data_IF_930561987922
#
_entry.id   IF_930561987922
#
_cell.length_a   1.000
_cell.length_b   1.000
_cell.length_c   1.000
_cell.angle_alpha   90.00
_cell.angle_beta   90.00
_cell.angle_gamma   90.00
#
_symmetry.space_group_name_H-M   'P 1'
#
loop_
_entity.id
_entity.type
_entity.pdbx_description
1 polymer ?
#
# COMPACT_ATOMS: atom_id res chain seq x y z
N UNK A 1 34.63 15.45 -29.12
CA UNK A 1 36.45 14.49 -29.01
C UNK A 1 36.07 12.98 -29.17
N UNK A 2 36.43 12.35 -29.84
CA UNK A 2 35.59 10.38 -29.51
C UNK A 2 37.44 10.02 -29.18
N UNK A 3 37.43 9.78 -28.05
CA UNK A 3 38.39 9.23 -27.17
C UNK A 3 38.54 7.61 -27.78
N UNK A 4 39.52 7.62 -28.73
CA UNK A 4 40.19 5.85 -29.04
C UNK A 4 40.11 5.37 -28.07
N UNK A 5 39.11 4.11 -28.11
CA UNK A 5 38.83 2.96 -27.35
C UNK A 5 40.18 2.15 -26.87
N UNK A 6 41.43 2.44 -27.94
CA UNK A 6 42.32 1.89 -27.43
C UNK A 6 43.35 2.61 -26.22
N UNK A 7 43.37 3.76 -25.48
CA UNK A 7 43.70 4.60 -25.04
C UNK A 7 43.53 3.77 -23.44
N UNK A 8 44.08 3.80 -22.48
CA UNK A 8 43.86 3.19 -21.55
C UNK A 8 42.54 4.03 -20.41
N UNK A 9 42.21 5.11 -20.72
CA UNK A 9 40.90 5.68 -20.10
C UNK A 9 39.66 5.26 -21.25
N UNK A 10 39.65 5.10 -22.61
CA UNK A 10 38.55 4.29 -23.28
C UNK A 10 38.29 2.84 -22.87
N UNK A 11 39.26 2.10 -23.07
CA UNK A 11 39.09 1.01 -22.20
C UNK A 11 38.40 0.68 -20.52
N UNK A 12 38.70 1.37 -19.71
CA UNK A 12 38.33 2.02 -18.62
C UNK A 12 36.79 2.20 -18.47
N UNK A 13 36.34 3.40 -19.56
CA UNK A 13 35.38 3.63 -19.67
C UNK A 13 34.58 2.53 -20.16
N UNK A 14 34.58 1.89 -21.30
CA UNK A 14 34.00 0.56 -21.77
C UNK A 14 33.75 0.05 -20.47
N UNK A 15 34.43 -1.03 -19.91
CA UNK A 15 34.55 -1.97 -18.83
C UNK A 15 33.52 -1.16 -18.03
N UNK A 16 33.61 -0.11 -17.33
CA UNK A 16 32.53 0.80 -16.21
C UNK A 16 31.20 0.84 -16.95
N UNK A 17 31.35 1.00 -18.51
CA UNK A 17 29.72 0.92 -19.22
C UNK A 17 29.06 -0.47 -18.50
N UNK A 18 29.87 -1.18 -19.50
CA UNK A 18 29.66 -3.31 -19.26
C UNK A 18 28.94 -3.18 -17.94
N UNK A 19 29.77 -2.83 -16.59
CA UNK A 19 29.66 -3.31 -15.47
C UNK A 19 28.57 -2.64 -15.06
N UNK A 20 28.19 -1.05 -15.54
CA UNK A 20 27.03 -0.70 -15.25
C UNK A 20 25.63 -1.35 -15.97
N UNK A 21 25.78 -1.60 -16.97
CA UNK A 21 24.77 -2.44 -17.95
C UNK A 21 24.17 -3.76 -17.35
N UNK A 22 25.35 -4.70 -16.41
CA UNK A 22 24.73 -5.91 -15.60
C UNK A 22 24.07 -5.74 -14.62
N UNK A 23 25.10 -4.50 -14.32
CA UNK A 23 24.42 -4.12 -12.51
C UNK A 23 22.96 -3.47 -12.88
N UNK A 24 22.29 -2.93 -13.64
CA UNK A 24 21.30 -2.61 -14.48
C UNK A 24 19.92 -3.66 -14.26
N UNK A 25 20.20 -4.45 -15.22
CA UNK A 25 19.93 -5.77 -15.77
C UNK A 25 19.39 -6.66 -14.48
N UNK A 26 20.23 -7.03 -13.86
CA UNK A 26 19.83 -7.54 -12.46
C UNK A 26 19.00 -6.55 -11.39
N UNK A 27 19.43 -5.62 -11.08
CA UNK A 27 18.76 -4.82 -10.50
C UNK A 27 17.18 -4.84 -11.18
N UNK A 28 17.49 -4.92 -12.67
CA UNK A 28 15.71 -4.91 -12.97
C UNK A 28 15.02 -6.30 -12.79
N UNK A 29 15.55 -6.97 -12.57
CA UNK A 29 15.14 -8.75 -12.59
C UNK A 29 15.04 -8.92 -11.15
N UNK A 30 15.78 -8.62 -10.18
CA UNK A 30 15.48 -8.55 -8.64
C UNK A 30 14.00 -7.54 -8.48
N UNK A 31 14.01 -6.35 -9.35
CA UNK A 31 12.58 -5.86 -8.61
C UNK A 31 11.21 -6.54 -9.42
N UNK A 32 11.85 -7.25 -10.60
CA UNK A 32 10.43 -7.74 -11.35
C UNK A 32 10.34 -8.74 -10.07
N UNK A 33 11.21 -9.84 -9.71
CA UNK A 33 11.19 -10.93 -8.35
C UNK A 33 10.21 -10.63 -7.48
N UNK A 34 10.83 -9.39 -6.87
CA UNK A 34 10.09 -8.91 -5.46
C UNK A 34 8.72 -8.25 -6.14
N UNK A 35 8.48 -7.86 -6.78
CA UNK A 35 7.14 -7.57 -7.59
C UNK A 35 6.19 -8.37 -7.69
N UNK A 36 7.03 -9.68 -7.99
CA UNK A 36 6.37 -10.84 -8.48
C UNK A 36 5.35 -11.40 -7.01
N UNK A 37 6.33 -11.05 -5.85
CA UNK A 37 5.94 -12.33 -4.68
C UNK A 37 5.36 -10.62 -3.82
N UNK A 38 5.47 -9.58 -4.19
CA UNK A 38 4.74 -8.68 -3.32
C UNK A 38 2.93 -8.61 -3.44
N UNK A 39 2.97 -8.49 -4.81
CA UNK A 39 1.53 -8.23 -5.63
C UNK A 39 0.84 -9.55 -5.45
N UNK A 40 1.49 -10.80 -5.10
CA UNK A 40 0.42 -12.02 -4.88
C UNK A 40 -0.15 -11.52 -3.26
N UNK A 41 0.09 -10.88 -2.44
CA UNK A 41 -0.44 -10.59 -1.27
C UNK A 41 -0.98 -9.36 -1.09
N UNK A 42 -1.37 -8.24 -2.52
CA UNK A 42 -1.94 -7.09 -2.89
C UNK A 42 -3.23 -7.94 -2.75
N UNK A 43 -4.34 -6.95 -1.53
CA UNK A 43 -5.52 -7.14 -1.42
C UNK A 43 -6.32 -6.31 -2.69
N UNK A 44 -6.67 -6.91 -3.48
CA UNK A 44 -7.59 -5.70 -4.49
C UNK A 44 -9.12 -4.98 -3.70
N UNK A 45 -8.86 -3.35 -3.74
CA UNK A 45 -9.65 -2.86 -3.23
C UNK A 45 -10.85 -2.74 -3.75
N UNK A 46 -11.49 -3.17 -2.62
CA UNK A 46 -13.53 -3.09 -2.27
C UNK A 46 -13.62 -2.15 -3.89
N UNK A 47 -14.52 -1.89 -4.36
CA UNK A 47 -15.42 -0.74 -5.07
C UNK A 47 -16.44 -0.74 -4.11
N UNK A 48 -16.38 0.40 -3.19
CA UNK A 48 -17.89 1.25 -2.11
C UNK A 48 -18.09 2.07 -3.52
N UNK A 49 -19.09 2.42 -3.43
CA UNK A 49 -19.81 3.26 -3.73
C UNK A 49 -20.29 4.30 -2.48
N UNK A 50 -20.50 6.28 -2.72
CA UNK A 50 -20.55 6.76 -1.90
C UNK A 50 -21.98 6.55 -1.04
N UNK A 51 -21.86 6.50 -0.36
CA UNK A 51 -23.47 6.28 0.56
C UNK A 51 -23.83 5.04 1.16
N UNK A 52 -22.65 3.75 0.65
CA UNK A 52 -22.21 2.55 1.28
C UNK A 52 -21.93 1.88 2.78
N UNK A 53 -22.86 1.51 3.44
CA UNK A 53 -22.52 0.95 4.69
C UNK A 53 -20.94 0.46 4.94
N UNK A 54 -19.99 0.58 5.61
CA UNK A 54 -18.88 -0.52 5.66
C UNK A 54 -18.92 -0.50 7.42
N UNK A 55 -18.20 -2.23 7.95
CA UNK A 55 -18.11 -2.33 9.30
C UNK A 55 -16.90 -2.39 9.02
N UNK A 56 -15.97 -1.34 10.01
CA UNK A 56 -14.51 -1.49 10.46
C UNK A 56 -13.88 -2.06 11.12
N UNK A 57 -13.20 -2.84 10.70
CA UNK A 57 -12.03 -3.51 11.58
C UNK A 57 -11.53 -2.65 13.20
N UNK A 58 -11.64 -3.64 14.19
CA UNK A 58 -11.13 -2.58 15.58
C UNK A 58 -9.82 -2.70 15.77
N UNK A 59 -8.80 -3.46 14.87
CA UNK A 59 -7.74 -3.91 14.98
C UNK A 59 -6.75 -2.24 15.48
N UNK A 60 -7.05 -1.31 14.76
CA UNK A 60 -6.16 -0.39 15.54
C UNK A 60 -6.80 0.70 15.78
N UNK A 61 -7.89 0.80 16.83
CA UNK A 61 -8.32 1.43 17.17
C UNK A 61 -8.47 1.18 18.67
N UNK A 62 -8.49 1.86 19.95
CA UNK A 62 -8.56 1.92 21.09
C UNK A 62 -9.66 1.84 21.43
N UNK A 63 -10.71 0.77 21.49
CA UNK A 63 -11.89 0.87 22.46
C UNK A 63 -12.19 1.22 23.98
N UNK A 64 -13.59 1.57 24.19
CA UNK A 64 -13.63 1.66 26.04
C UNK A 64 -13.51 0.61 26.76
N UNK A 65 -13.38 -0.82 26.17
CA UNK A 65 -13.04 -2.17 26.70
C UNK A 65 -11.70 -2.36 27.23
N UNK A 66 -11.46 -3.20 28.25
CA UNK A 66 -10.70 -3.35 29.03
C UNK A 66 -9.72 -4.24 28.35
N UNK A 67 -9.76 -5.05 27.89
CA UNK A 67 -9.37 -6.17 27.41
C UNK A 67 -9.43 -6.54 25.99
N UNK A 68 -8.52 -6.75 25.15
CA UNK A 68 -8.85 -7.15 23.65
C UNK A 68 -9.35 -8.54 23.31
N UNK A 69 -9.61 -9.16 24.17
CA UNK A 69 -10.16 -10.82 23.92
C UNK A 69 -12.17 -10.24 24.09
N UNK A 70 -11.99 -9.00 24.63
CA UNK A 70 -14.11 -9.01 24.42
C UNK A 70 -14.01 -7.59 23.81
N UNK A 71 -12.36 -7.28 22.95
CA UNK A 71 -12.82 -6.38 21.85
C UNK A 71 -13.93 -6.64 21.11
N UNK A 72 -15.13 -5.78 19.77
CA UNK A 72 -15.70 -6.16 19.10
C UNK A 72 -14.89 -6.24 17.96
N UNK A 73 -15.08 -6.97 16.96
CA UNK A 73 -13.77 -7.21 16.14
C UNK A 73 -14.47 -6.22 14.82
N UNK A 74 -15.46 -5.89 14.60
CA UNK A 74 -16.29 -4.81 13.79
C UNK A 74 -16.74 -3.61 14.34
N UNK A 75 -16.45 -2.42 14.38
CA UNK A 75 -17.07 -1.55 14.42
C UNK A 75 -17.50 -1.24 13.60
N UNK A 76 -19.17 -0.42 14.45
CA UNK A 76 -20.67 -0.24 13.15
C UNK A 76 -20.96 -0.15 11.84
N UNK A 77 -21.35 0.01 10.96
CA UNK A 77 -21.97 -0.02 10.18
C UNK A 77 -21.49 2.26 9.86
N UNK A 78 -20.37 2.19 8.98
CA UNK A 78 -20.60 3.72 9.13
C UNK A 78 -20.64 3.79 7.57
N UNK A 79 -21.26 5.07 7.45
CA UNK A 79 -21.64 5.76 6.12
C UNK A 79 -20.87 7.18 5.29
N UNK A 80 -21.26 6.99 4.17
CA UNK A 80 -20.23 8.49 3.65
C UNK A 80 -18.44 7.94 3.12
N UNK A 81 -19.18 6.87 2.17
CA UNK A 81 -17.19 6.26 2.36
C UNK A 81 -16.79 6.83 1.06
N UNK A 82 -15.90 7.88 0.93
CA UNK A 82 -15.20 8.47 -0.31
C UNK A 82 -13.99 7.78 -0.53
N UNK A 83 -13.95 7.58 -1.35
CA UNK A 83 -12.35 6.98 -2.34
C UNK A 83 -11.20 7.65 -2.45
N UNK A 84 -10.10 7.88 -1.08
CA UNK A 84 -9.16 8.74 -1.10
C UNK A 84 -7.80 7.98 -1.84
N UNK A 85 -7.00 8.15 -3.05
CA UNK A 85 -6.57 7.62 -3.77
C UNK A 85 -6.42 6.04 -4.10
N UNK A 86 -5.72 5.26 -4.37
CA UNK A 86 -6.18 3.89 -4.70
C UNK A 86 -6.48 2.81 -3.70
N UNK A 87 -5.52 3.22 -2.35
CA UNK A 87 -5.61 2.16 -1.62
C UNK A 87 -6.42 2.35 -0.19
N UNK A 88 -7.05 3.88 -0.28
CA UNK A 88 -7.62 4.06 0.80
C UNK A 88 -9.10 4.85 0.78
N UNK A 89 -9.78 4.86 1.70
CA UNK A 89 -11.21 5.04 2.25
C UNK A 89 -11.52 6.11 3.55
N UNK A 90 -12.04 7.29 2.75
CA UNK A 90 -12.58 8.31 4.14
C UNK A 90 -13.88 7.50 4.50
N UNK A 91 -14.00 7.96 5.54
CA UNK A 91 -15.27 7.17 6.18
C UNK A 91 -15.51 8.52 7.08
N UNK A 92 -17.31 8.48 7.23
CA UNK A 92 -17.75 9.63 8.09
C UNK A 92 -17.70 9.02 9.29
N UNK A 93 -16.60 9.02 10.47
CA UNK A 93 -16.71 8.62 12.01
C UNK A 93 -17.54 9.80 13.04
N UNK A 94 -18.22 8.84 13.80
CA UNK A 94 -19.04 9.93 14.86
C UNK A 94 -17.98 10.78 15.75
N UNK A 95 -18.61 11.31 15.91
CA UNK A 95 -17.67 13.22 16.67
C UNK A 95 -17.11 12.78 17.72
N UNK A 96 -17.47 11.47 18.57
CA UNK A 96 -17.03 10.78 19.68
C UNK A 96 -15.72 10.23 19.79
N UNK A 97 -15.32 10.43 18.10
CA UNK A 97 -13.95 9.30 17.70
C UNK A 97 -13.07 10.29 17.18
N UNK A 98 -13.04 11.89 17.82
CA UNK A 98 -12.01 12.80 17.10
C UNK A 98 -10.49 12.64 17.00
N UNK A 99 -10.04 11.97 17.94
CA UNK A 99 -9.14 11.25 17.77
C UNK A 99 -8.15 10.34 16.87
N UNK A 100 -9.40 9.72 16.69
CA UNK A 100 -8.97 8.44 15.28
C UNK A 100 -9.16 9.54 13.70
N UNK A 101 -8.28 9.11 13.21
CA UNK A 101 -8.09 9.58 11.94
C UNK A 101 -9.39 8.97 11.06
N UNK A 102 -10.07 9.85 10.06
CA UNK A 102 -11.24 8.95 9.08
C UNK A 102 -10.43 8.57 7.74
N UNK A 103 -8.90 8.42 7.46
CA UNK A 103 -8.88 7.80 6.43
C UNK A 103 -8.23 6.33 6.93
N UNK A 104 -8.98 4.84 6.27
CA UNK A 104 -8.63 4.05 6.28
C UNK A 104 -7.82 3.17 5.03
N UNK A 105 -7.11 2.09 5.10
CA UNK A 105 -6.48 1.44 4.21
C UNK A 105 -7.51 0.37 3.52
N UNK A 106 -7.64 0.20 2.47
CA UNK A 106 -8.40 -0.96 1.84
C UNK A 106 -8.97 -2.11 2.35
N UNK A 107 -8.24 -2.87 2.89
CA UNK A 107 -8.20 -4.15 4.58
C UNK A 107 -8.86 -3.98 5.39
N UNK A 108 -9.24 -3.05 5.86
CA UNK A 108 -9.83 -2.48 7.41
C UNK A 108 -11.30 -2.44 7.08
N UNK A 109 -12.09 -1.73 5.78
CA UNK A 109 -13.53 -1.87 5.89
C UNK A 109 -14.11 -2.57 5.13
N UNK A 110 -14.86 -3.96 5.60
CA UNK A 110 -16.10 -4.84 4.75
C UNK A 110 -17.11 -3.86 4.20
N UNK A 111 -17.81 -4.88 3.16
CA UNK A 111 -19.08 -4.43 2.91
C UNK A 111 -20.15 -5.00 4.00
N UNK A 112 -20.98 -4.12 4.56
CA UNK A 112 -22.27 -4.97 5.51
C UNK A 112 -23.14 -5.57 3.95
N UNK A 113 -23.10 -7.14 4.60
CA UNK A 113 -23.26 -8.01 3.89
C UNK A 113 -24.99 -7.98 4.68
N UNK A 114 -25.89 -7.92 3.17
CA UNK A 114 -27.18 -8.09 3.75
C UNK A 114 -27.96 -9.19 3.98
#
# INVERSE_FOLDING_TARGET
>A
MNISQDSPAGKLSTKLQSVQQVVKEELESSIKIFKKYADRKRIIPPDFQPGDNVWLASKNIKTTRPTKKLLERWLGPFEGIKKFGSLAYHLKLPQQWKTVHPVFHVSLPEPVKQ
#
